data_IF_168440219358
#
_entry.id   IF_168440219358
#
_cell.length_a   1.000
_cell.length_b   1.000
_cell.length_c   1.000
_cell.angle_alpha   90.00
_cell.angle_beta   90.00
_cell.angle_gamma   90.00
#
_symmetry.space_group_name_H-M   'P 1'
#
loop_
_entity.id
_entity.type
_entity.pdbx_description
1 polymer ?
#
# COMPACT_ATOMS: atom_id res chain seq x y z
N UNK A 1 12.72 6.25 -8.28
CA UNK A 1 11.54 5.73 -9.57
C UNK A 1 10.37 6.39 -9.61
N UNK A 2 10.17 6.02 -11.08
CA UNK A 2 9.09 7.02 -10.87
C UNK A 2 7.71 6.33 -11.15
N UNK A 3 6.51 6.90 -10.13
CA UNK A 3 5.68 5.85 -10.00
C UNK A 3 4.44 6.30 -10.62
N UNK A 4 4.11 7.81 -10.66
CA UNK A 4 3.05 8.45 -11.88
C UNK A 4 3.91 9.28 -12.74
N UNK A 5 3.78 9.44 -14.17
CA UNK A 5 4.58 9.70 -15.18
C UNK A 5 3.45 10.96 -15.50
N UNK A 6 1.99 10.87 -15.34
CA UNK A 6 1.16 12.42 -15.54
C UNK A 6 1.44 13.30 -14.52
N UNK A 7 1.18 13.06 -13.16
CA UNK A 7 1.57 13.78 -12.21
C UNK A 7 2.91 14.06 -11.48
N UNK A 8 4.05 13.62 -12.47
CA UNK A 8 5.79 13.53 -12.17
C UNK A 8 5.43 12.69 -10.70
N UNK A 9 5.35 11.57 -10.03
CA UNK A 9 5.25 11.90 -8.68
C UNK A 9 6.11 10.46 -8.81
N UNK A 10 7.31 10.08 -7.72
CA UNK A 10 8.31 9.32 -7.58
C UNK A 10 8.23 8.61 -6.63
N UNK A 11 8.37 7.13 -6.43
CA UNK A 11 8.34 6.57 -4.92
C UNK A 11 8.92 7.43 -3.68
N UNK A 12 9.62 8.53 -3.43
CA UNK A 12 9.84 8.99 -2.47
C UNK A 12 8.83 10.11 -2.01
N UNK A 13 8.18 10.51 -2.86
CA UNK A 13 6.96 11.88 -2.95
C UNK A 13 5.58 10.64 -2.32
N UNK A 14 5.26 9.39 -2.91
CA UNK A 14 4.47 8.57 -2.31
C UNK A 14 4.94 7.86 -0.50
N UNK A 15 6.16 8.10 -0.56
CA UNK A 15 6.43 7.62 0.81
C UNK A 15 6.10 9.13 1.97
N UNK A 16 6.51 10.02 1.75
CA UNK A 16 6.33 10.98 2.14
C UNK A 16 5.47 11.47 2.73
N UNK A 17 4.31 10.90 1.69
CA UNK A 17 2.70 11.11 2.24
C UNK A 17 2.02 10.12 3.01
N UNK A 18 2.83 9.09 2.91
CA UNK A 18 2.70 7.56 4.30
C UNK A 18 3.59 8.27 5.41
N UNK A 19 4.03 8.99 5.44
CA UNK A 19 5.18 9.45 6.68
C UNK A 19 4.21 10.62 6.81
N UNK A 20 3.53 11.37 6.26
CA UNK A 20 2.74 12.46 6.84
C UNK A 20 1.36 12.09 6.92
N UNK A 21 1.14 10.54 7.19
CA UNK A 21 0.11 9.97 7.35
C UNK A 21 -0.99 9.29 6.87
N UNK A 22 -0.90 9.41 5.38
CA UNK A 22 -1.41 8.46 4.28
C UNK A 22 -1.79 6.95 4.21
N UNK A 23 -2.38 6.29 5.01
CA UNK A 23 -2.83 4.91 4.83
C UNK A 23 -3.47 4.31 3.83
N UNK A 24 -3.99 5.36 2.75
CA UNK A 24 -5.31 4.82 1.91
C UNK A 24 -4.20 5.76 0.09
N UNK A 25 -5.16 4.82 -0.62
CA UNK A 25 -4.93 5.14 -2.09
C UNK A 25 -5.29 6.47 -1.89
N UNK A 26 -6.50 6.81 -1.46
CA UNK A 26 -6.91 8.22 -1.70
C UNK A 26 -6.36 9.49 -1.26
N UNK A 27 -6.09 9.08 -0.05
CA UNK A 27 -5.22 9.86 0.59
C UNK A 27 -3.89 10.21 -0.07
N UNK A 28 -3.23 9.31 -0.46
CA UNK A 28 -1.98 9.19 -1.32
C UNK A 28 -2.86 10.19 -2.60
N UNK A 29 -3.69 10.18 -3.13
CA UNK A 29 -4.22 10.91 -4.42
C UNK A 29 -4.66 12.13 -4.37
N UNK A 30 -5.02 12.59 -3.37
CA UNK A 30 -5.36 13.99 -2.90
C UNK A 30 -4.05 14.44 -2.41
N UNK A 31 -2.86 14.10 -1.93
CA UNK A 31 -1.78 14.68 -1.67
C UNK A 31 -0.85 14.91 -2.50
N UNK A 32 -0.77 13.54 -3.75
CA UNK A 32 0.60 14.00 -4.57
C UNK A 32 -0.36 13.87 -6.13
N UNK A 33 -1.27 13.61 -6.28
CA UNK A 33 -1.95 13.38 -7.78
C UNK A 33 -2.17 12.11 -8.11
N UNK A 34 -0.84 11.05 -7.50
CA UNK A 34 -1.22 10.01 -8.41
C UNK A 34 -2.46 9.25 -8.01
N UNK A 35 -2.56 8.44 -9.39
CA UNK A 35 -3.75 7.97 -9.85
C UNK A 35 -4.77 8.40 -10.21
N UNK A 36 -4.69 10.06 -10.04
CA UNK A 36 -5.98 10.82 -10.49
C UNK A 36 -6.23 11.31 -12.15
N UNK A 37 -5.11 10.90 -12.98
CA UNK A 37 -5.34 11.40 -14.00
C UNK A 37 -5.73 9.85 -14.68
N UNK A 38 -4.61 9.37 -15.49
CA UNK A 38 -5.03 7.70 -16.26
C UNK A 38 -5.36 6.52 -15.20
N UNK A 39 -4.97 6.78 -14.40
CA UNK A 39 -5.14 5.37 -13.82
C UNK A 39 -3.73 4.50 -13.48
N UNK A 40 -3.12 4.19 -14.68
CA UNK A 40 -2.21 3.73 -15.01
C UNK A 40 -1.21 2.97 -13.51
N UNK A 41 -0.75 3.85 -12.75
CA UNK A 41 0.21 3.80 -11.26
C UNK A 41 -0.57 3.35 -10.10
N UNK A 42 -1.56 3.18 -10.57
CA UNK A 42 -2.75 2.64 -8.98
C UNK A 42 -2.30 1.39 -8.55
N UNK A 43 -1.65 0.56 -9.23
CA UNK A 43 -1.19 -0.59 -8.81
C UNK A 43 0.30 -0.68 -8.24
N UNK A 44 0.91 0.50 -8.37
CA UNK A 44 2.33 0.95 -8.05
C UNK A 44 2.25 1.45 -7.11
N UNK A 45 1.51 2.63 -6.96
CA UNK A 45 0.92 3.14 -5.35
C UNK A 45 0.45 2.42 -4.25
N UNK A 46 -0.48 1.78 -4.74
CA UNK A 46 -0.74 0.28 -3.76
C UNK A 46 0.29 -0.42 -3.20
N UNK A 47 1.21 -0.81 -4.07
CA UNK A 47 2.04 -1.92 -3.72
C UNK A 47 3.47 -0.98 -2.98
N UNK A 48 3.39 0.30 -2.90
CA UNK A 48 4.32 0.84 -2.14
C UNK A 48 3.74 1.29 -1.18
N UNK A 49 2.48 1.44 -0.50
CA UNK A 49 1.92 1.70 0.42
C UNK A 49 1.65 0.11 0.85
N UNK A 50 1.43 -0.68 0.52
CA UNK A 50 1.30 -2.10 1.33
C UNK A 50 2.72 -2.55 1.92
N UNK A 51 3.83 -1.83 0.99
CA UNK A 51 5.27 -2.66 1.75
C UNK A 51 5.69 -1.55 2.81
N UNK A 52 4.94 -0.53 3.35
CA UNK A 52 4.97 0.82 4.03
C UNK A 52 3.80 0.12 5.14
N UNK A 53 2.69 -0.33 4.97
CA UNK A 53 1.73 -1.28 6.34
C UNK A 53 3.13 -2.18 6.72
N UNK A 54 2.25 -2.33 8.35
CA UNK A 54 3.20 -3.30 8.67
C UNK A 54 2.42 -4.65 8.71
N UNK A 55 3.21 -5.33 7.69
CA UNK A 55 3.23 -6.76 7.35
C UNK A 55 2.44 -7.47 8.95
N UNK A 56 1.37 -7.78 8.83
CA UNK A 56 1.07 -8.35 9.57
C UNK A 56 1.57 -10.05 9.12
N UNK A 57 2.52 -10.73 9.88
CA UNK A 57 2.97 -11.53 9.52
C UNK A 57 1.99 -12.92 9.00
N UNK A 58 2.23 -13.90 7.98
CA UNK A 58 0.65 -14.59 7.67
C UNK A 58 1.13 -15.81 8.43
N UNK A 59 2.05 -15.97 9.48
CA UNK A 59 2.79 -17.45 10.22
C UNK A 59 1.12 -17.24 11.41
N UNK A 60 0.37 -16.07 11.66
CA UNK A 60 -0.94 -16.45 12.66
C UNK A 60 -1.70 -16.60 11.92
N UNK A 61 -1.95 -16.93 10.88
CA UNK A 61 -2.98 -17.30 10.29
C UNK A 61 -3.17 -18.92 10.17
N UNK A 62 -1.81 -19.46 9.51
CA UNK A 62 -1.11 -21.07 9.88
C UNK A 62 -1.75 -21.44 11.15
N UNK A 63 -1.41 -20.89 12.26
CA UNK A 63 -1.91 -21.49 13.87
C UNK A 63 -3.33 -21.76 14.22
N UNK A 64 -3.97 -20.52 13.99
CA UNK A 64 -5.70 -20.60 13.93
C UNK A 64 -6.19 -21.72 13.22
N UNK A 65 -5.34 -21.62 11.89
CA UNK A 65 -6.48 -23.34 11.06
C UNK A 65 -5.93 -24.33 11.62
N UNK A 66 -4.77 -24.82 12.54
CA UNK A 66 -4.29 -25.60 12.96
C UNK A 66 -5.12 -25.60 14.24
N UNK A 67 -5.00 -24.91 15.41
CA UNK A 67 -5.62 -25.33 16.66
C UNK A 67 -7.36 -25.76 16.54
N UNK A 68 -8.59 -25.18 15.52
CA UNK A 68 -9.93 -25.56 14.98
C UNK A 68 -9.60 -27.24 14.27
N UNK A 69 -8.56 -27.88 13.90
CA UNK A 69 -8.52 -28.93 13.59
C UNK A 69 -7.94 -30.30 14.68
N UNK A 70 -7.48 -29.54 15.70
CA UNK A 70 -7.03 -30.55 16.70
C UNK A 70 -7.65 -31.56 17.89
N UNK A 71 -9.29 -30.56 17.46
CA UNK A 71 -10.87 -30.93 18.18
C UNK A 71 -11.54 -32.47 18.13
N UNK A 72 -10.46 -33.60 17.30
CA UNK A 72 -10.90 -34.73 17.27
C UNK A 72 -9.82 -35.78 18.09
#
# INVERSE_FOLDING_TARGET
MIVCVCNNVNVEKVKASIDAGADTLEAIRETTGAAACCGKCQFKVNRVLQQHAPQLDDQNGYLVAQTVNASH
#
